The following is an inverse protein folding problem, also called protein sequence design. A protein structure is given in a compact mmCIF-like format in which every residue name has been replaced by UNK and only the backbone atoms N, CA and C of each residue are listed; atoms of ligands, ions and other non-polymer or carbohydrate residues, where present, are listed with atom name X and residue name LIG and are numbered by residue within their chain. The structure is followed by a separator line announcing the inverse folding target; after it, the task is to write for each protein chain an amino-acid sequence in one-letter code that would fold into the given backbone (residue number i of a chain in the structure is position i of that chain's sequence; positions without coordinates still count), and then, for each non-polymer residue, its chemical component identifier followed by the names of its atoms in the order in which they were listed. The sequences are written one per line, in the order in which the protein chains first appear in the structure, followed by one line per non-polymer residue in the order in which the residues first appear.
data_IF_629353351231
#
_entry.id   IF_629353351231
#
_cell.length_a   1.000
_cell.length_b   1.000
_cell.length_c   1.000
_cell.angle_alpha   90.00
_cell.angle_beta   90.00
_cell.angle_gamma   90.00
#
_symmetry.space_group_name_H-M   'P 1'
#
loop_
_entity.id
_entity.type
_entity.pdbx_description
1 polymer ?
#
# COMPACT_ATOMS: atom_id res chain seq x y z
N UNK A 1 -9.09 -15.53 -10.79
CA UNK A 1 -9.89 -13.99 -10.36
C UNK A 1 -10.52 -13.92 -9.18
N UNK A 2 -10.79 -15.02 -8.39
CA UNK A 2 -11.56 -15.74 -7.36
C UNK A 2 -10.75 -15.50 -6.12
N UNK A 3 -8.89 -15.49 -6.18
CA UNK A 3 -8.29 -15.34 -5.29
C UNK A 3 -7.91 -13.55 -5.62
N UNK A 4 -7.65 -13.14 -6.56
CA UNK A 4 -7.68 -11.45 -6.31
C UNK A 4 -9.09 -10.70 -5.60
N UNK A 5 -9.78 -11.32 -5.81
CA UNK A 5 -11.63 -10.84 -4.72
C UNK A 5 -11.13 -11.28 -3.44
N UNK A 6 -10.68 -12.66 -2.97
CA UNK A 6 -10.36 -12.86 -1.38
C UNK A 6 -9.28 -11.99 -1.09
N UNK A 7 -8.09 -11.31 -1.71
CA UNK A 7 -7.24 -10.44 -1.71
C UNK A 7 -7.65 -9.25 -1.22
N UNK A 8 -8.78 -8.72 -1.77
CA UNK A 8 -9.44 -7.40 -2.30
C UNK A 8 -10.35 -7.39 -0.63
N UNK A 9 -10.97 -8.57 -0.30
CA UNK A 9 -11.80 -8.58 0.84
C UNK A 9 -10.98 -8.03 2.26
N UNK A 10 -9.64 -8.99 2.06
CA UNK A 10 -8.76 -8.24 3.40
C UNK A 10 -8.49 -7.23 2.95
N UNK A 11 -8.21 -6.18 2.07
CA UNK A 11 -7.83 -5.10 1.69
C UNK A 11 -9.09 -4.24 2.68
N UNK A 12 -10.07 -4.84 2.42
CA UNK A 12 -11.30 -3.78 2.63
C UNK A 12 -11.48 -3.94 4.25
N UNK A 13 -11.03 -4.67 4.56
CA UNK A 13 -11.37 -5.40 6.51
C UNK A 13 -9.90 -4.11 6.84
N UNK A 14 -8.57 -4.08 6.25
CA UNK A 14 -7.66 -3.09 6.30
C UNK A 14 -7.90 -1.53 6.56
N UNK A 15 -8.71 -1.73 5.05
CA UNK A 15 -9.10 -0.35 4.56
C UNK A 15 -9.79 0.26 5.89
N UNK A 16 -11.18 -0.55 6.18
CA UNK A 16 -11.98 -0.57 7.32
C UNK A 16 -11.20 -0.12 8.65
N UNK A 17 -10.60 -1.20 9.30
CA UNK A 17 -9.83 -0.86 10.22
C UNK A 17 -8.27 0.27 10.30
N UNK A 18 -8.17 0.94 9.32
CA UNK A 18 -7.41 2.04 9.16
C UNK A 18 -8.07 3.74 9.55
N UNK A 19 -9.13 3.45 9.17
CA UNK A 19 -10.06 4.70 9.03
C UNK A 19 -11.34 4.97 10.76
N UNK A 20 -11.54 3.73 10.60
CA UNK A 20 -12.93 3.66 11.82
C UNK A 20 -12.19 4.00 13.16
N UNK A 21 -11.00 3.81 13.86
CA UNK A 21 -10.46 3.97 14.91
C UNK A 21 -10.73 5.77 15.04
N UNK A 22 -10.47 6.48 14.03
CA UNK A 22 -10.71 7.78 14.12
C UNK A 22 -12.34 8.67 14.46
N UNK A 23 -13.21 7.50 13.82
CA UNK A 23 -14.09 7.84 13.93
C UNK A 23 -14.92 7.46 15.62
N UNK A 24 -14.24 6.46 16.39
CA UNK A 24 -14.42 5.49 17.15
C UNK A 24 -13.79 6.46 18.54
N UNK A 25 -13.02 7.78 18.43
CA UNK A 25 -12.11 8.46 19.28
C UNK A 25 -12.82 8.95 20.35
N UNK A 26 -14.30 9.74 20.27
CA UNK A 26 -14.62 10.17 21.40
C UNK A 26 -15.48 8.99 22.48
N UNK A 27 -15.76 7.55 21.69
CA UNK A 27 -16.47 6.61 22.29
C UNK A 27 -14.95 6.15 23.22
N UNK A 28 -14.11 6.06 22.71
CA UNK A 28 -12.70 5.73 23.38
C UNK A 28 -12.14 6.45 24.54
N UNK A 29 -12.45 7.91 24.30
CA UNK A 29 -12.11 8.57 25.33
C UNK A 29 -12.97 8.45 26.62
N UNK A 30 -14.69 8.35 25.83
CA UNK A 30 -15.38 7.99 27.33
C UNK A 30 -14.99 6.43 28.13
N UNK A 31 -14.70 5.88 27.13
CA UNK A 31 -14.32 4.19 27.79
C UNK A 31 -12.99 4.26 29.06
N UNK A 32 -12.64 5.03 28.43
CA UNK A 32 -10.69 4.93 29.34
C UNK A 32 -10.43 6.41 30.00
N UNK A 33 -11.89 7.33 29.91
CA UNK A 33 -11.25 8.83 30.59
C UNK A 33 -10.41 9.56 30.61
N UNK A 34 -9.99 9.47 29.00
CA UNK A 34 -8.39 10.14 28.73
C UNK A 34 -8.34 11.37 27.73
N UNK A 35 -7.32 12.05 27.47
CA UNK A 35 -7.89 13.27 26.32
C UNK A 35 -8.22 12.17 25.10
N UNK A 36 -8.33 13.62 24.26
CA UNK A 36 -8.59 13.46 22.88
C UNK A 36 -7.03 12.79 22.01
N UNK A 37 -6.12 13.69 22.71
CA UNK A 37 -4.49 13.84 22.16
C UNK A 37 -3.83 12.14 22.32
N UNK A 38 -4.37 11.62 23.33
CA UNK A 38 -3.73 10.64 23.92
C UNK A 38 -4.93 9.12 23.04
N UNK A 39 -5.81 9.41 23.22
CA UNK A 39 -6.87 8.63 22.08
C UNK A 39 -6.55 8.40 20.80
N UNK A 40 -5.54 9.61 20.36
CA UNK A 40 -5.75 9.84 18.57
C UNK A 40 -4.00 8.99 18.54
N UNK A 41 -3.76 8.56 19.44
CA UNK A 41 -2.28 8.31 19.52
C UNK A 41 -2.67 7.05 19.37
N UNK A 42 -3.97 6.10 18.80
CA UNK A 42 -4.49 4.83 18.40
C UNK A 42 -4.23 4.75 16.80
N UNK A 43 -4.40 5.96 16.26
CA UNK A 43 -4.34 5.84 14.85
C UNK A 43 -3.11 6.35 14.51
N UNK A 44 -2.06 6.71 15.36
CA UNK A 44 -0.48 7.09 14.72
C UNK A 44 0.24 6.03 15.13
N UNK A 45 0.04 5.04 15.96
CA UNK A 45 0.66 4.25 16.49
C UNK A 45 0.06 2.41 15.33
N UNK A 46 -1.01 2.74 14.84
CA UNK A 46 -1.23 1.94 13.84
C UNK A 46 -0.73 2.45 12.27
N UNK A 47 -0.81 3.67 12.03
CA UNK A 47 -0.03 4.25 10.80
C UNK A 47 1.35 4.35 11.02
N UNK A 48 2.15 4.23 11.81
CA UNK A 48 4.12 4.30 12.00
C UNK A 48 4.43 2.57 11.61
N UNK A 49 3.48 1.69 12.81
CA UNK A 49 3.54 0.61 12.25
C UNK A 49 3.31 -0.17 10.98
N UNK A 50 2.49 0.31 10.41
CA UNK A 50 2.07 0.06 9.32
C UNK A 50 2.89 0.48 8.04
N UNK A 51 3.20 1.90 8.01
CA UNK A 51 4.50 2.64 6.96
C UNK A 51 6.04 2.10 7.20
N UNK A 52 5.97 2.09 8.03
CA UNK A 52 7.48 1.83 8.48
C UNK A 52 8.14 0.44 9.00
N UNK A 53 6.57 -0.47 9.02
CA UNK A 53 7.13 -1.98 9.66
C UNK A 53 7.03 -3.04 8.36
N UNK A 54 6.18 -2.39 7.80
CA UNK A 54 6.24 -3.02 6.28
C UNK A 54 6.96 -3.40 5.13
N UNK A 55 7.75 -2.42 4.81
CA UNK A 55 9.50 -2.00 3.98
C UNK A 55 10.26 -3.03 4.88
N UNK A 56 10.14 -2.50 5.94
CA UNK A 56 11.45 -3.54 6.81
C UNK A 56 10.65 -5.42 6.73
N UNK A 57 9.98 -5.45 7.02
CA UNK A 57 9.49 -7.09 7.23
C UNK A 57 9.40 -7.59 5.86
N UNK A 58 8.83 -6.75 4.93
CA UNK A 58 9.01 -7.16 3.52
C UNK A 58 10.75 -7.34 2.71
N UNK A 59 11.25 -6.52 3.32
CA UNK A 59 13.00 -6.41 2.77
C UNK A 59 13.41 -8.01 3.17
N UNK A 60 13.43 -8.24 4.56
CA UNK A 60 13.99 -9.36 5.14
C UNK A 60 13.00 -10.71 4.85
N UNK A 61 11.77 -10.38 4.20
CA UNK A 61 11.54 -11.51 4.10
C UNK A 61 12.24 -12.98 3.12
N UNK A 62 12.24 -13.83 3.64
CA UNK A 62 12.85 -15.06 2.79
C UNK A 62 11.95 -15.04 0.91
N UNK A 63 12.62 -15.43 -0.40
CA UNK A 63 11.92 -15.44 -1.35
C UNK A 63 10.92 -16.48 -1.66
N UNK A 64 11.13 -17.86 -0.37
CA UNK A 64 10.25 -18.97 -0.72
C UNK A 64 9.57 -18.83 -0.52
N UNK A 65 9.27 -17.77 0.71
CA UNK A 65 7.67 -17.86 1.81
C UNK A 65 6.57 -17.03 1.52
N UNK A 66 6.89 -16.70 0.20
CA UNK A 66 5.56 -15.18 0.19
C UNK A 66 4.11 -15.71 0.53
N UNK A 67 3.67 -16.91 0.25
CA UNK A 67 2.38 -17.61 0.59
C UNK A 67 2.15 -17.42 2.22
N UNK A 68 3.34 -18.38 2.57
CA UNK A 68 2.93 -18.17 4.50
C UNK A 68 2.83 -17.00 5.01
N UNK A 69 4.16 -16.22 4.47
CA UNK A 69 4.02 -14.64 4.87
C UNK A 69 2.95 -14.29 4.65
N UNK A 70 1.91 -13.82 3.65
CA UNK A 70 1.03 -13.40 3.13
C UNK A 70 -0.52 -13.73 4.41
N UNK A 71 -0.42 -15.35 4.64
CA UNK A 71 -1.67 -15.94 5.24
C UNK A 71 -0.87 -15.55 6.82
N UNK A 72 0.57 -15.48 7.24
CA UNK A 72 0.39 -15.34 8.68
C UNK A 72 -0.06 -13.41 8.70
N UNK A 73 0.61 -12.48 7.81
CA UNK A 73 0.27 -11.43 8.18
C UNK A 73 -1.14 -11.16 8.15
N UNK A 74 -1.95 -11.70 7.62
CA UNK A 74 -3.45 -11.45 7.48
C UNK A 74 -3.99 -12.20 9.00
N UNK A 75 -3.40 -13.56 9.16
CA UNK A 75 -3.72 -13.88 10.86
C UNK A 75 -4.00 -13.12 11.81
N UNK A 76 -1.89 -12.61 11.81
CA UNK A 76 -1.92 -11.46 12.76
C UNK A 76 -2.61 -10.10 12.65
N UNK A 77 -2.98 -9.56 12.06
CA UNK A 77 -3.98 -8.11 11.74
C UNK A 77 -5.38 -8.62 12.39
N UNK A 78 -5.91 -10.04 11.97
CA UNK A 78 -7.22 -10.74 12.60
C UNK A 78 -6.76 -11.02 14.06
N UNK A 79 -5.80 -11.22 14.38
CA UNK A 79 -6.14 -11.62 16.04
C UNK A 79 -5.48 -10.19 16.73
N UNK A 80 -4.79 -9.20 15.75
CA UNK A 80 -4.52 -7.76 16.61
C UNK A 80 -5.80 -7.17 16.63
N UNK A 81 -6.80 -6.71 15.38
CA UNK A 81 -7.72 -6.54 16.29
C UNK A 81 -9.13 -7.39 17.01
N UNK A 82 -9.09 -8.69 16.82
CA UNK A 82 -9.71 -9.23 18.11
C UNK A 82 -9.22 -8.89 19.51
N UNK A 83 -7.50 -8.89 19.48
CA UNK A 83 -7.24 -8.03 20.70
C UNK A 83 -7.98 -7.14 20.86
N UNK A 84 -7.87 -6.05 19.71
CA UNK A 84 -8.00 -4.74 20.14
C UNK A 84 -9.33 -4.60 20.75
N UNK A 85 -10.60 -5.56 20.04
CA UNK A 85 -11.65 -5.68 20.80
C UNK A 85 -11.97 -6.06 22.37
N UNK A 86 -10.72 -6.74 22.61
CA UNK A 86 -10.54 -7.61 24.07
C UNK A 86 -10.17 -6.54 24.80
N UNK A 87 -9.38 -5.39 24.63
CA UNK A 87 -8.60 -4.43 25.13
C UNK A 87 -9.15 -3.79 26.32
N UNK A 88 -8.59 -4.20 28.57
CA UNK A 88 -9.28 -3.56 28.98
C UNK A 88 -8.13 -2.22 29.43
N UNK A 89 -7.64 -1.65 28.40
CA UNK A 89 -6.35 -0.69 28.37
C UNK A 89 -6.36 -0.09 27.46
N UNK A 90 -5.90 1.26 27.46
CA UNK A 90 -5.72 2.07 26.33
C UNK A 90 -3.51 1.84 25.79
N UNK A 91 -3.17 1.14 26.96
CA UNK A 91 -2.00 0.79 26.69
C UNK A 91 -1.73 -0.88 25.95
N UNK A 92 -2.37 -1.30 26.20
CA UNK A 92 -3.01 -2.79 25.61
C UNK A 92 -3.45 -2.37 23.82
N UNK A 93 -4.54 -1.63 24.10
CA UNK A 93 -5.52 -1.13 22.77
C UNK A 93 -4.09 -0.20 21.47
N UNK A 94 -3.23 0.46 22.52
CA UNK A 94 -2.13 1.01 21.45
C UNK A 94 -1.21 -0.02 20.89
N UNK A 95 -1.07 -1.12 21.68
CA UNK A 95 -0.20 -1.82 21.23
C UNK A 95 -0.44 -2.74 20.00
N UNK A 96 -1.67 -3.63 20.87
CA UNK A 96 -3.29 -3.92 19.24
C UNK A 96 -2.98 -3.38 18.02
N UNK A 97 -3.26 -1.95 18.45
CA UNK A 97 -2.95 -1.80 17.49
C UNK A 97 -1.66 -1.44 16.30
N UNK A 98 -0.87 -1.09 17.26
CA UNK A 98 0.57 -1.45 16.46
C UNK A 98 0.39 -2.41 15.46
N UNK A 99 0.65 -3.67 16.16
CA UNK A 99 0.70 -4.94 15.80
C UNK A 99 -0.63 -5.17 14.45
N UNK A 100 -1.66 -4.17 14.56
CA UNK A 100 -2.36 -4.27 13.48
C UNK A 100 -1.88 -3.67 12.28
N UNK A 101 -1.47 -2.64 12.89
CA UNK A 101 -0.62 -1.61 11.48
C UNK A 101 -0.16 -2.46 10.71
N UNK A 102 1.25 -3.01 11.75
CA UNK A 102 2.30 -4.05 10.86
C UNK A 102 1.62 -5.22 9.71
N UNK A 103 0.65 -5.90 10.56
CA UNK A 103 0.36 -6.84 9.90
C UNK A 103 -0.68 -6.70 8.59
N UNK A 104 -1.74 -5.40 8.93
CA UNK A 104 -2.19 -4.56 7.38
C UNK A 104 -1.46 -4.30 6.27
N UNK A 105 0.01 -3.56 6.91
CA UNK A 105 1.18 -2.94 5.97
C UNK A 105 1.96 -3.99 4.99
N UNK A 106 2.10 -5.17 5.83
CA UNK A 106 2.84 -6.52 5.03
C UNK A 106 2.03 -7.25 4.03
N UNK A 107 0.33 -7.54 5.02
CA UNK A 107 -0.43 -8.03 3.99
C UNK A 107 -0.80 -7.51 2.54
N UNK A 108 -1.29 -6.01 2.65
CA UNK A 108 -1.24 -5.17 1.61
C UNK A 108 -0.25 -5.44 0.67
N UNK A 109 1.19 -4.93 0.88
CA UNK A 109 2.50 -4.80 -0.37
C UNK A 109 2.50 -6.40 -0.68
N UNK A 110 2.63 -7.78 0.21
CA UNK A 110 2.46 -8.79 -0.39
C UNK A 110 1.15 -9.20 -0.97
N UNK A 111 0.15 -8.92 -0.77
CA UNK A 111 -1.28 -9.39 -1.80
C UNK A 111 -0.72 -8.82 -2.76
N UNK A 112 -0.64 -7.18 -2.64
CA UNK A 112 -0.51 -6.48 -4.61
C UNK A 112 0.29 -7.58 -5.01
N UNK A 113 1.48 -8.13 -4.92
CA UNK A 113 2.46 -9.32 -5.35
C UNK A 113 1.69 -10.33 -5.59
N UNK A 114 1.14 -10.71 -4.91
CA UNK A 114 1.12 -12.15 -5.54
C UNK A 114 -0.30 -12.11 -6.08
N UNK A 115 -0.82 -10.91 -6.00
CA UNK A 115 -2.41 -10.89 -7.52
C UNK A 115 -1.62 -10.42 -8.78
N UNK A 116 -0.18 -9.62 -8.58
CA UNK A 116 0.47 -9.61 -10.21
C UNK A 116 0.71 -10.79 -10.63
N UNK A 117 1.37 -11.87 -9.65
CA UNK A 117 1.81 -13.12 -10.39
C UNK A 117 0.83 -14.27 -10.07
N UNK A 118 -0.46 -14.09 -9.73
CA UNK A 118 -1.40 -14.88 -10.00
C UNK A 118 -2.51 -14.84 -10.90
N UNK A 119 -2.63 -12.87 -11.47
CA UNK A 119 -3.07 -12.79 -13.00
C UNK A 119 -2.57 -12.70 -13.65
N UNK A 120 -3.20 -12.95 -15.25
CA UNK A 120 -2.33 -13.02 -16.50
C UNK A 120 -2.18 -11.60 -16.58
N UNK A 121 -0.99 -11.78 -17.54
CA UNK A 121 0.14 -10.49 -18.13
C UNK A 121 -0.78 -8.67 -18.16
N UNK A 122 -1.85 -9.54 -18.75
CA UNK A 122 -2.76 -8.21 -19.38
C UNK A 122 -3.84 -8.15 -18.68
N UNK A 123 -3.79 -8.40 -17.40
CA UNK A 123 -4.87 -8.38 -16.54
C UNK A 123 -4.33 -7.93 -15.32
N UNK A 124 -3.08 -7.71 -14.96
CA UNK A 124 -2.15 -7.74 -13.97
C UNK A 124 -3.02 -5.98 -13.49
N UNK A 125 -2.89 -4.97 -13.91
CA UNK A 125 -3.36 -3.90 -13.98
C UNK A 125 -4.71 -3.81 -13.17
N UNK A 126 -5.78 -4.05 -13.30
CA UNK A 126 -6.84 -4.96 -13.53
C UNK A 126 -6.93 -5.58 -11.83
N UNK A 127 -6.21 -6.81 -11.71
CA UNK A 127 -6.26 -7.37 -10.32
C UNK A 127 -5.80 -5.87 -9.25
N UNK A 128 -4.51 -5.61 -9.24
CA UNK A 128 -4.29 -4.38 -8.40
C UNK A 128 -5.07 -3.27 -8.20
N UNK A 129 -5.99 -2.62 -9.43
CA UNK A 129 -7.22 -1.59 -9.18
C UNK A 129 -8.44 -2.47 -8.06
N UNK A 130 -8.42 -4.03 -8.42
CA UNK A 130 -9.69 -4.29 -7.41
C UNK A 130 -9.03 -4.62 -6.45
N UNK A 131 -7.96 -4.85 -5.68
CA UNK A 131 -7.16 -4.54 -4.50
C UNK A 131 -7.63 -3.43 -3.81
N UNK A 132 -6.96 -2.35 -4.61
CA UNK A 132 -6.90 -1.23 -4.26
C UNK A 132 -8.80 -0.45 -4.13
N UNK A 133 -9.22 -1.10 -5.08
CA UNK A 133 -10.60 -0.27 -4.71
C UNK A 133 -11.33 -1.20 -3.22
N UNK A 134 -11.10 -2.76 -3.32
CA UNK A 134 -11.56 -2.84 -2.19
C UNK A 134 -10.70 -2.07 -0.60
N UNK A 135 -9.97 -1.82 -0.29
CA UNK A 135 -9.26 -1.13 0.71
C UNK A 135 -10.31 0.41 0.35
N UNK A 136 -10.11 1.18 -0.72
CA UNK A 136 -10.96 2.55 -0.56
C UNK A 136 -12.68 2.07 -0.32
N UNK A 137 -12.74 0.76 -1.28
CA UNK A 137 -14.85 0.69 -0.57
C UNK A 137 -14.42 0.40 1.12
N UNK A 138 -13.51 -0.10 1.96
CA UNK A 138 -13.59 -0.61 3.21
C UNK A 138 -13.46 1.35 3.76
N UNK A 139 -12.54 1.72 3.12
CA UNK A 139 -13.04 3.12 3.84
C UNK A 139 -14.20 4.01 3.66
N UNK A 140 -14.62 4.03 2.53
CA UNK A 140 -16.24 4.76 2.67
C UNK A 140 -17.26 3.66 3.47
N UNK A 141 -17.12 2.65 2.99
CA UNK A 141 -18.23 2.05 3.67
C UNK A 141 -18.03 1.36 4.90
N UNK A 142 -16.97 0.83 4.87
CA UNK A 142 -16.74 0.34 6.13
C UNK A 142 -16.54 1.59 7.80
N UNK A 143 -16.11 2.52 7.34
CA UNK A 143 -16.92 3.51 8.52
C UNK A 143 -17.26 3.48 8.90
N UNK A 144 -18.39 4.35 8.10
CA UNK A 144 -20.42 4.24 8.76
C UNK A 144 -20.76 3.28 8.99
N UNK A 145 -20.49 1.60 9.03
CA UNK A 145 -21.18 0.82 9.35
C UNK A 145 -20.19 0.30 10.27
N UNK A 146 -18.80 0.65 10.64
CA UNK A 146 -18.57 0.64 12.20
C UNK A 146 -18.99 1.08 13.17
N UNK A 147 -19.17 2.87 13.01
CA UNK A 147 -19.76 4.04 14.02
C UNK A 147 -21.06 3.54 13.84
N UNK A 148 -22.10 2.73 13.21
CA UNK A 148 -23.43 2.50 13.19
C UNK A 148 -23.60 1.14 14.38
N UNK A 149 -22.07 0.29 14.14
CA UNK A 149 -22.40 -1.15 14.84
C UNK A 149 -22.14 -0.63 16.48
N UNK A 150 -21.19 0.23 16.27
CA UNK A 150 -20.37 0.80 17.50
C UNK A 150 -21.43 1.54 18.22
N UNK A 151 -21.96 2.48 17.72
CA UNK A 151 -23.53 2.88 18.89
C UNK A 151 -24.12 2.18 19.51
N UNK A 152 -24.30 0.87 18.68
CA UNK A 152 -25.29 0.30 19.70
C UNK A 152 -24.73 -0.72 20.46
N UNK A 153 -23.38 -1.26 20.08
CA UNK A 153 -22.81 -2.72 20.80
C UNK A 153 -21.36 -1.51 21.54
N UNK A 154 -21.10 -0.48 21.16
CA UNK A 154 -19.91 0.00 21.75
C UNK A 154 -18.37 -0.20 20.99
N UNK A 155 -17.78 0.53 21.02
CA UNK A 155 -16.68 0.60 19.87
C UNK A 155 -16.07 -0.54 19.55
N UNK A 156 -15.56 -1.46 20.65
CA UNK A 156 -15.60 -2.82 20.43
C UNK A 156 -16.08 -3.51 19.60
N UNK A 157 -17.23 -3.75 18.82
CA UNK A 157 -18.08 -3.95 18.13
C UNK A 157 -17.09 -3.87 16.57
N UNK A 158 -16.84 -2.69 16.18
CA UNK A 158 -15.95 -1.92 15.08
C UNK A 158 -14.78 -3.35 15.04
N UNK A 159 -14.23 -3.56 16.29
CA UNK A 159 -12.82 -4.49 15.59
C UNK A 159 -13.37 -5.79 15.37
N UNK A 160 -14.33 -6.53 16.48
CA UNK A 160 -15.04 -7.18 15.91
C UNK A 160 -15.61 -7.55 14.50
N UNK A 161 -16.11 -6.80 14.24
CA UNK A 161 -16.46 -6.76 12.54
C UNK A 161 -14.93 -6.88 11.56
N UNK A 162 -14.30 -5.81 11.79
CA UNK A 162 -12.77 -5.93 11.35
C UNK A 162 -12.11 -7.44 10.92
N UNK A 163 -12.28 -7.98 12.58
CA UNK A 163 -11.73 -9.77 12.89
C UNK A 163 -12.49 -10.43 12.03
N UNK A 164 -13.69 -10.44 12.12
CA UNK A 164 -14.69 -11.21 11.10
C UNK A 164 -14.64 -11.15 10.04
N UNK A 165 -14.27 -10.41 8.66
CA UNK A 165 -14.39 -9.95 7.33
C UNK A 165 -12.50 -10.06 7.21
N UNK A 166 -11.43 -10.14 8.09
CA UNK A 166 -10.29 -10.60 7.47
C UNK A 166 -10.31 -12.16 8.15
N UNK A 167 -11.12 -12.40 8.94
CA UNK A 167 -11.04 -14.11 9.14
C UNK A 167 -11.63 -14.89 7.78
N UNK A 168 -12.58 -13.92 7.37
CA UNK A 168 -13.50 -14.98 5.97
C UNK A 168 -12.24 -14.53 4.34
N UNK A 169 -11.47 -13.61 4.91
CA UNK A 169 -10.48 -13.34 3.92
C UNK A 169 -9.38 -14.59 4.03
N UNK A 170 -9.25 -14.77 5.24
CA UNK A 170 -7.89 -15.60 5.54
C UNK A 170 -8.26 -16.93 5.62
N UNK A 171 -9.42 -17.33 5.66
CA UNK A 171 -9.81 -18.85 5.14
C UNK A 171 -10.06 -18.84 4.18
N UNK A 172 -10.52 -18.30 3.45
CA UNK A 172 -10.70 -18.03 1.95
C UNK A 172 -9.09 -18.57 1.20
N UNK A 173 -8.06 -17.08 1.70
CA UNK A 173 -7.03 -17.65 1.18
C UNK A 173 -6.55 -18.24 1.73
N UNK A 174 -6.28 -19.04 2.28
CA UNK A 174 -5.72 -20.47 2.94
C UNK A 174 -6.04 -21.60 2.22
N UNK A 175 -7.84 -21.23 1.67
CA UNK A 175 -8.06 -22.44 0.86
C UNK A 175 -7.59 -22.42 -0.27
N UNK A 176 -7.79 -21.29 -1.08
CA UNK A 176 -7.65 -20.75 -2.39
C UNK A 176 -6.19 -20.51 -3.13
N UNK A 177 -5.46 -20.07 -2.59
CA UNK A 177 -4.16 -19.51 -2.38
C UNK A 177 -3.00 -20.12 -3.16
N UNK A 178 -3.14 -20.83 -4.55
CA UNK A 178 -1.97 -21.81 -4.64
C UNK A 178 -0.72 -20.74 -4.20
N UNK A 179 0.45 -22.28 -4.41
CA UNK A 179 1.89 -21.68 -3.97
C UNK A 179 2.31 -20.34 -4.94
N UNK A 180 2.88 -19.37 -4.49
CA UNK A 180 3.72 -18.12 -5.53
C UNK A 180 5.17 -18.87 -5.98
N UNK A 181 5.64 -18.70 -7.18
CA UNK A 181 6.91 -18.20 -7.33
C UNK A 181 7.29 -17.69 -6.32
N UNK A 182 8.92 -18.27 -6.26
CA UNK A 182 10.25 -17.55 -6.27
C UNK A 182 9.80 -16.24 -6.32
N UNK A 183 9.58 -14.96 -5.52
CA UNK A 183 10.23 -13.89 -5.73
C UNK A 183 11.90 -13.66 -5.79
N UNK A 184 11.30 -13.00 -7.42
CA UNK A 184 12.99 -12.32 -7.65
C UNK A 184 13.82 -11.65 -6.68
N UNK A 185 14.85 -11.94 -5.90
CA UNK A 185 15.31 -11.92 -5.05
C UNK A 185 16.17 -10.67 -5.23
N UNK A 186 15.65 -9.28 -5.08
CA UNK A 186 16.42 -8.32 -5.03
C UNK A 186 17.26 -8.30 -3.63
N UNK A 187 18.62 -7.84 -4.17
CA UNK A 187 19.80 -7.84 -3.13
C UNK A 187 19.49 -6.51 -2.07
N UNK A 188 18.90 -6.54 -0.63
CA UNK A 188 18.55 -5.49 -0.06
C UNK A 188 19.71 -4.30 0.26
N UNK A 189 20.86 -4.34 -0.18
CA UNK A 189 21.60 -3.24 -1.27
C UNK A 189 21.21 -2.75 -2.20
N UNK A 190 20.82 -3.26 -3.24
CA UNK A 190 20.07 -3.01 -3.97
C UNK A 190 18.70 -2.09 -3.86
N UNK A 191 18.10 -2.21 -3.31
CA UNK A 191 16.90 -1.70 -2.52
C UNK A 191 17.24 -0.51 -1.96
N UNK A 192 18.02 -0.22 -0.76
CA UNK A 192 18.54 0.68 -0.14
C UNK A 192 19.29 1.53 -1.25
N UNK A 193 19.83 1.10 -1.99
CA UNK A 193 20.37 1.97 -3.04
C UNK A 193 19.21 3.43 -3.58
N UNK A 194 18.02 2.48 -3.89
CA UNK A 194 17.25 3.46 -4.03
C UNK A 194 16.65 4.60 -3.00
N UNK A 195 17.09 4.80 -1.82
CA UNK A 195 16.67 5.53 -0.91
C UNK A 195 18.07 6.60 -1.15
N UNK A 196 19.19 6.59 -1.52
CA UNK A 196 20.31 7.46 -2.13
C UNK A 196 20.18 8.13 -2.92
N UNK A 197 18.86 8.21 -3.83
CA UNK A 197 18.59 9.02 -4.83
C UNK A 197 17.56 9.99 -4.61
N UNK A 198 17.99 11.45 -4.55
CA UNK A 198 17.14 12.63 -4.20
C UNK A 198 15.81 12.79 -5.26
N UNK A 199 15.43 12.32 -6.05
CA UNK A 199 13.76 12.35 -6.90
C UNK A 199 13.31 11.60 -5.81
N UNK A 200 14.12 10.02 -5.66
CA UNK A 200 12.95 9.08 -5.15
C UNK A 200 12.36 9.61 -3.58
N UNK A 201 13.26 10.27 -2.65
CA UNK A 201 13.50 10.73 -1.46
C UNK A 201 12.45 11.95 -1.45
N UNK A 202 12.35 12.93 -3.02
CA UNK A 202 11.45 13.59 -2.73
C UNK A 202 9.98 13.27 -2.82
N UNK A 203 9.85 12.22 -3.90
CA UNK A 203 8.65 11.36 -3.88
C UNK A 203 8.17 11.05 -2.64
N UNK A 204 8.78 10.60 -1.79
CA UNK A 204 8.69 10.23 -0.29
C UNK A 204 8.46 10.77 0.50
N UNK A 205 9.12 12.60 0.26
CA UNK A 205 8.53 13.19 1.32
C UNK A 205 7.33 13.72 0.70
N UNK A 206 7.01 13.88 -0.28
CA UNK A 206 6.28 14.88 -0.87
C UNK A 206 4.51 13.98 -0.52
N UNK A 207 4.59 13.02 -0.87
CA UNK A 207 3.80 11.50 -0.21
C UNK A 207 3.80 11.46 1.26
N UNK A 208 4.83 11.40 1.95
CA UNK A 208 5.02 11.42 3.28
C UNK A 208 3.87 13.30 4.22
N UNK A 209 4.31 14.00 3.85
CA UNK A 209 3.43 15.17 4.04
C UNK A 209 2.55 15.13 3.39
N UNK A 210 2.11 14.97 2.40
CA UNK A 210 0.49 14.69 2.08
C UNK A 210 -0.23 13.97 2.59
N UNK A 211 0.35 12.64 3.52
CA UNK A 211 -0.06 11.41 3.76
C UNK A 211 -0.58 11.90 5.46
N UNK A 212 0.28 12.80 6.35
CA UNK A 212 0.32 13.66 7.10
C UNK A 212 -0.80 14.90 7.24
N UNK A 213 -1.15 15.74 5.95
CA UNK A 213 -1.97 16.46 6.22
C UNK A 213 -3.49 16.10 5.95
N UNK A 214 -3.50 14.96 5.23
CA UNK A 214 -4.94 14.30 4.55
C UNK A 214 -5.42 13.34 6.24
N UNK A 215 -4.61 12.57 6.71
CA UNK A 215 -4.95 11.46 7.67
C UNK A 215 -4.93 12.16 8.90
N UNK A 216 -4.29 13.29 8.82
CA UNK A 216 -4.07 13.84 10.61
C UNK A 216 -5.55 14.77 10.51
N UNK A 217 -5.95 15.35 9.45
CA UNK A 217 -7.24 15.94 9.19
C UNK A 217 -8.21 15.43 9.61
N UNK A 218 -8.29 14.29 8.65
CA UNK A 218 -9.50 13.01 8.72
C UNK A 218 -9.48 12.33 10.52
N UNK A 219 -8.52 12.74 10.84
CA UNK A 219 -8.20 11.92 12.26
C UNK A 219 -8.98 12.40 13.85
N UNK A 220 -9.05 13.90 13.65
CA UNK A 220 -9.82 14.75 14.08
C UNK A 220 -10.85 15.72 13.67
N UNK A 221 -11.23 14.99 12.94
CA UNK A 221 -12.51 15.76 11.83
C UNK A 221 -13.64 15.39 13.06
N UNK A 222 -13.98 14.39 13.53
CA UNK A 222 -15.28 14.20 14.54
C UNK A 222 -15.19 14.90 15.51
N UNK A 223 -13.86 15.68 16.16
CA UNK A 223 -13.73 16.49 16.90
C UNK A 223 -13.80 17.56 16.75
N UNK A 224 -13.57 18.22 15.80
CA UNK A 224 -13.79 19.54 15.01
C UNK A 224 -15.20 19.87 14.80
N UNK A 225 -16.19 18.47 13.95
CA UNK A 225 -17.50 19.17 14.17
C UNK A 225 -18.43 19.19 15.34
N UNK A 226 -17.58 18.95 16.76
CA UNK A 226 -18.75 18.98 17.75
C UNK A 226 -19.21 20.21 17.82
N UNK A 227 -20.77 20.09 18.20
CA UNK A 227 -21.20 21.77 18.25
C UNK A 227 -21.04 22.65 19.68
N UNK A 228 -19.80 23.47 19.48
CA UNK A 228 -19.56 24.40 20.31
C UNK A 228 -19.25 25.86 19.58
N UNK A 229 -19.46 25.77 18.55
CA UNK A 229 -18.34 27.25 18.21
C UNK A 229 -19.15 27.70 16.72
N UNK A 230 -20.68 27.79 17.22
CA UNK A 230 -21.30 28.27 16.35
C UNK A 230 -21.81 28.23 14.99
N UNK A 231 -20.67 27.35 14.43
CA UNK A 231 -21.10 26.73 12.64
C UNK A 231 -22.04 26.03 12.56
N UNK A 232 -22.86 26.03 11.54
CA UNK A 232 -23.90 24.54 11.09
C UNK A 232 -23.54 23.71 11.04
N UNK A 233 -24.54 22.71 11.34
CA UNK A 233 -24.42 21.47 11.62
C UNK A 233 -24.15 20.42 10.68
N UNK A 234 -22.58 20.62 10.79
CA UNK A 234 -22.09 19.89 9.80
C UNK A 234 -22.41 18.33 9.93
N UNK A 235 -22.59 17.63 9.89
CA UNK A 235 -23.04 15.78 9.92
C UNK A 235 -21.82 15.56 9.90
N UNK A 236 -21.33 15.00 10.73
CA UNK A 236 -20.01 14.09 10.46
C UNK A 236 -19.89 12.61 9.52
N UNK A 237 -21.02 12.31 9.54
CA UNK A 237 -21.14 11.07 8.35
C UNK A 237 -21.57 11.84 7.21
N UNK A 238 -21.55 13.01 6.60
CA UNK A 238 -21.76 13.70 5.73
C UNK A 238 -20.22 13.79 5.13
N UNK A 239 -19.72 14.60 6.08
CA UNK A 239 -18.02 14.89 5.98
C UNK A 239 -16.86 14.07 5.03
N UNK A 240 -17.50 12.44 6.31
CA UNK A 240 -16.45 10.96 6.18
C UNK A 240 -16.80 10.71 4.84
N UNK A 241 -18.28 11.03 4.23
CA UNK A 241 -18.67 10.59 2.84
C UNK A 241 -17.69 11.88 1.54
N UNK A 242 -18.33 12.64 2.00
CA UNK A 242 -17.59 13.58 0.92
C UNK A 242 -15.88 13.14 0.47
N UNK A 243 -15.34 12.96 2.10
CA UNK A 243 -13.95 12.57 1.86
C UNK A 243 -14.00 11.28 1.04
N UNK A 244 -14.07 10.17 1.56
CA UNK A 244 -14.28 8.52 0.96
C UNK A 244 -14.74 9.58 -0.68
N UNK A 245 -15.84 9.79 -1.20
CA UNK A 245 -16.15 10.12 -2.54
C UNK A 245 -15.43 10.64 -2.85
N UNK A 246 -14.40 11.67 -2.52
CA UNK A 246 -13.32 12.96 -3.11
C UNK A 246 -11.90 11.58 -3.54
N UNK A 247 -11.67 11.17 -2.61
CA UNK A 247 -10.35 10.22 -2.46
C UNK A 247 -11.22 8.99 -4.35
N UNK A 248 -12.10 8.53 -3.80
CA UNK A 248 -12.30 7.85 -5.24
C UNK A 248 -12.30 8.79 -6.86
N UNK A 249 -13.13 9.72 -6.80
CA UNK A 249 -13.06 10.51 -7.99
C UNK A 249 -11.34 11.28 -7.91
N UNK A 250 -10.83 11.30 -7.12
CA UNK A 250 -9.14 11.36 -7.65
C UNK A 250 -8.69 10.90 -7.81
N UNK A 251 -8.87 9.46 -6.91
CA UNK A 251 -8.41 8.28 -7.93
C UNK A 251 -8.49 7.63 -9.40
N UNK A 252 -9.63 8.06 -9.70
CA UNK A 252 -10.13 7.90 -10.92
C UNK A 252 -9.59 9.08 -11.98
N UNK A 253 -9.52 10.16 -11.54
CA UNK A 253 -8.81 11.76 -11.91
C UNK A 253 -7.53 11.14 -12.29
N UNK A 254 -6.87 10.86 -11.52
CA UNK A 254 -5.23 10.67 -11.29
C UNK A 254 -4.56 9.93 -12.55
N UNK A 255 -5.41 9.26 -12.77
CA UNK A 255 -4.81 8.17 -13.80
C UNK A 255 -4.78 8.65 -15.45
N UNK A 256 -5.50 9.52 -15.93
CA UNK A 256 -4.97 9.85 -17.10
C UNK A 256 -4.60 10.84 -17.35
N UNK A 257 -4.31 11.25 -16.01
CA UNK A 257 -3.76 12.77 -16.07
C UNK A 257 -2.08 12.09 -15.58
N UNK A 258 -1.50 10.85 -15.37
CA UNK A 258 -0.39 9.93 -15.08
C UNK A 258 0.01 9.40 -16.23
N UNK A 259 -0.77 9.15 -16.98
CA UNK A 259 -0.63 8.39 -18.21
C UNK A 259 -0.15 9.43 -19.57
N UNK A 260 -0.60 10.79 -18.87
CA UNK A 260 0.58 11.58 -20.20
C UNK A 260 1.84 11.35 -20.23
N UNK A 261 1.87 11.63 -21.38
CA UNK A 261 3.65 11.15 -21.68
C UNK A 261 4.57 12.33 -21.19
N UNK A 262 5.15 11.64 -20.38
CA UNK A 262 6.53 12.65 -19.91
C UNK A 262 6.88 13.52 -20.64
N UNK A 263 6.40 14.85 -20.91
CA UNK A 263 7.16 15.84 -21.83
C UNK A 263 8.72 15.19 -21.78
N UNK A 264 9.43 15.16 -20.77
CA UNK A 264 10.55 14.66 -21.20
C UNK A 264 11.22 13.63 -21.87
N UNK A 265 10.55 12.55 -21.49
CA UNK A 265 10.37 11.54 -22.50
C UNK A 265 9.98 11.51 -24.04
N UNK A 266 9.00 12.44 -24.34
CA UNK A 266 8.74 13.05 -25.02
C UNK A 266 9.63 13.69 -26.21
N UNK A 267 11.01 14.79 -25.31
CA UNK A 267 11.61 15.45 -25.63
C UNK A 267 13.28 15.07 -26.36
N UNK A 268 13.08 13.40 -24.93
CA UNK A 268 14.24 13.14 -25.51
C UNK A 268 13.94 12.16 -26.86
N UNK A 269 13.13 11.57 -26.98
CA UNK A 269 12.52 11.01 -28.24
C UNK A 269 12.42 11.75 -29.59
N UNK A 270 12.46 13.37 -29.11
CA UNK A 270 12.15 13.60 -30.56
C UNK A 270 13.92 14.21 -30.81
N UNK A 271 14.91 14.33 -29.82
CA UNK A 271 16.14 14.66 -29.86
C UNK A 271 16.96 13.71 -31.02
N UNK A 272 16.44 12.12 -30.91
CA UNK A 272 17.22 11.26 -31.51
C UNK A 272 16.64 11.09 -32.66
N UNK A 273 15.41 11.85 -33.39
CA UNK A 273 14.94 11.48 -34.80
C UNK A 273 14.21 10.50 -35.29
N UNK A 274 13.91 9.54 -36.20
CA UNK A 274 13.66 8.76 -36.64
C UNK A 274 14.60 7.48 -37.43
N UNK A 275 15.99 7.97 -37.41
CA UNK A 275 16.76 7.51 -37.06
C UNK A 275 17.25 6.16 -36.21
N UNK A 276 17.09 6.89 -35.22
CA UNK A 276 17.10 6.00 -33.46
C UNK A 276 16.42 4.70 -33.43
N UNK A 277 15.07 4.81 -33.76
CA UNK A 277 14.38 3.86 -33.98
C UNK A 277 14.51 2.58 -34.87
N UNK A 278 15.70 2.54 -35.88
CA UNK A 278 16.03 1.45 -36.36
C UNK A 278 17.14 0.51 -35.68
N UNK A 279 17.94 1.38 -35.12
CA UNK A 279 18.76 0.86 -34.34
C UNK A 279 18.58 0.57 -32.94
N UNK A 280 17.75 0.63 -32.39
CA UNK A 280 17.18 -0.20 -31.13
C UNK A 280 16.37 -1.24 -31.48
N UNK A 281 15.25 -1.33 -32.49
CA UNK A 281 15.30 -2.34 -33.27
C UNK A 281 15.97 -3.28 -33.66
N UNK A 282 17.21 -2.60 -34.01
CA UNK A 282 18.06 -3.95 -34.63
C UNK A 282 19.19 -4.51 -33.66
N UNK A 283 19.11 -3.45 -32.37
CA UNK A 283 19.89 -4.01 -31.20
C UNK A 283 18.70 -5.32 -30.42
N UNK A 284 17.69 -4.78 -30.46
CA UNK A 284 16.56 -5.67 -29.94
C UNK A 284 16.54 -7.40 -30.77
N UNK A 285 16.84 -7.02 -31.94
CA UNK A 285 16.78 -8.16 -32.61
C UNK A 285 18.26 -9.06 -32.70
N UNK A 286 19.17 -8.04 -32.87
CA UNK A 286 20.46 -9.04 -32.85
C UNK A 286 21.03 -9.17 -31.22
N UNK A 287 20.22 -8.43 -30.62
CA UNK A 287 20.21 -9.60 -28.94
C UNK A 287 19.75 -10.48 -28.64
N UNK A 288 18.52 -10.88 -29.58
CA UNK A 288 17.58 -12.08 -29.46
C UNK A 288 18.60 -13.39 -30.27
N UNK A 289 19.51 -12.91 -31.24
CA UNK A 289 20.33 -13.98 -31.90
C UNK A 289 21.32 -14.29 -31.27
N UNK A 290 21.70 -13.00 -30.42
CA UNK A 290 23.24 -13.26 -29.55
C UNK A 290 22.57 -14.19 -28.68
N UNK A 291 21.61 -14.21 -27.63
CA UNK A 291 21.52 -14.82 -26.74
C UNK A 291 20.52 -16.17 -27.35
N UNK A 292 20.27 -16.85 -28.04
CA UNK A 292 20.39 -17.78 -29.08
C UNK A 292 21.51 -18.54 -29.02
N UNK A 293 22.26 -17.64 -29.38
CA UNK A 293 23.73 -17.94 -29.60
C UNK A 293 24.90 -18.80 -28.67
N UNK A 294 24.45 -17.77 -27.68
CA UNK A 294 25.14 -17.59 -26.36
C UNK A 294 24.87 -18.86 -25.37
N UNK A 295 24.14 -19.12 -25.76
CA UNK A 295 23.25 -20.44 -24.94
C UNK A 295 23.76 -22.03 -25.83
N UNK A 296 24.36 -21.93 -27.17
CA UNK A 296 24.81 -22.92 -28.06
C UNK A 296 26.93 -22.99 -27.76
N UNK A 297 26.87 -21.66 -27.36
CA UNK A 297 28.75 -22.14 -27.08
C UNK A 297 29.36 -21.74 -25.60
N UNK A 298 28.80 -22.57 -24.57
CA UNK A 298 30.21 -22.50 -23.79
C UNK A 298 31.25 -23.03 -23.89
N UNK A 299 32.14 -23.50 -24.53
CA UNK A 299 33.40 -23.50 -24.64
C UNK A 299 34.61 -22.30 -24.66
N UNK A 300 35.24 -22.06 -23.52
CA UNK A 300 36.69 -21.56 -23.68
C UNK A 300 36.82 -20.26 -23.85
N UNK A 301 37.48 -19.89 -22.89
CA UNK A 301 38.80 -18.68 -23.29
C UNK A 301 38.41 -17.37 -23.17
N UNK A 302 39.05 -16.49 -22.45
CA UNK A 302 38.42 -15.38 -22.49
C UNK A 302 39.50 -14.06 -23.13
N UNK A 303 39.24 -12.91 -23.44
CA UNK A 303 40.06 -11.77 -23.66
C UNK A 303 39.40 -10.71 -23.32
N UNK A 304 39.82 -9.51 -23.24
CA UNK A 304 39.95 -7.99 -22.94
C UNK A 304 39.35 -7.56 -23.86
N UNK A 305 38.91 -6.31 -24.00
CA UNK A 305 39.36 -5.33 -24.74
C UNK A 305 37.65 -4.19 -24.66
N UNK A 306 37.04 -2.55 -24.67
CA UNK A 306 38.28 -1.84 -24.25
C UNK A 306 37.60 -0.56 -24.05
N UNK A 307 37.92 0.27 -23.34
CA UNK A 307 37.40 1.30 -22.89
C UNK A 307 36.49 2.33 -24.38
N UNK A 308 35.83 2.84 -24.22
CA UNK A 308 34.90 3.97 -25.09
C UNK A 308 34.03 4.12 -24.53
N UNK A 309 33.69 5.15 -23.57
CA UNK A 309 31.92 5.63 -23.02
C UNK A 309 32.05 6.45 -22.08
N UNK A 310 33.34 6.33 -21.06
CA UNK A 310 33.54 7.17 -19.92
C UNK A 310 33.51 8.71 -20.30
N UNK A 311 33.29 9.53 -21.38
CA UNK A 311 33.46 11.01 -22.17
C UNK A 311 32.13 11.51 -22.46
N UNK A 312 30.55 10.87 -22.15
CA UNK A 312 29.38 11.38 -23.01
C UNK A 312 28.43 11.72 -21.46
N UNK A 313 28.72 11.42 -20.06
CA UNK A 313 28.34 11.37 -19.48
C UNK A 313 28.26 12.81 -18.33
N UNK A 314 29.34 13.76 -19.26
CA UNK A 314 29.69 14.80 -18.09
C UNK A 314 28.75 15.96 -18.66
N UNK A 315 27.79 16.67 -19.59
CA UNK A 315 27.61 17.47 -20.28
C UNK A 315 25.88 17.84 -19.65
N UNK A 316 25.60 16.95 -18.44
CA UNK A 316 24.38 17.41 -18.68
C UNK A 316 23.56 17.49 -16.72
N UNK A 317 25.29 18.29 -16.43
CA UNK A 317 24.69 18.59 -14.96
C UNK A 317 24.73 20.56 -15.39
N UNK A 318 23.56 21.10 -15.49
CA UNK A 318 23.17 21.92 -14.74
C UNK A 318 23.47 23.32 -15.81
N UNK A 319 22.80 24.82 -15.40
CA UNK A 319 21.85 24.91 -15.34
C UNK A 319 20.37 24.68 -15.37
#
# INVERSE_FOLDING_TARGET
MAVVVLVALGAFALGMASYMTAGLIPLIQSSFAVPLAVAAQLVTAFTLAYGLGSPVVVAVLPPQGQRAALLAALALFVAANAASALAGSLSALLLARAVAGLGAGVYLALGIGAAATVAPSARRGQAIAIIMGGMASGTVLGVPLSLLLAGWLGWQAAFWLVAALGTLACAGLAARLPALPLAAALPLSRKLALLADRRVLAILAVSLLAAIASLGLYTYLAALLVPGQGSASVSLTASLWVWGLGGIVGSFLVGPLADRPDPCAMADARHHGPAGLGSVRAAASRGRESLAGAVADRGVGGRRLGLAGAAEQAACAMP
#
